data_IF_458418216454
#
_entry.id   IF_458418216454
#
_cell.length_a   1.000
_cell.length_b   1.000
_cell.length_c   1.000
_cell.angle_alpha   90.00
_cell.angle_beta   90.00
_cell.angle_gamma   90.00
#
_symmetry.space_group_name_H-M   'P 1'
#
loop_
_entity.id
_entity.type
_entity.pdbx_description
1 polymer ?
#
# COMPACT_ATOMS: atom_id res chain seq x y z
N UNK A 1 -3.71 -13.30 1.86
CA UNK A 1 -3.68 -12.71 1.12
C UNK A 1 -1.91 -12.74 1.20
N UNK A 2 -1.49 -12.92 -0.46
CA UNK A 2 -0.25 -12.74 -1.04
C UNK A 2 0.45 -11.34 -0.51
N UNK A 3 2.02 -11.31 -0.07
CA UNK A 3 2.54 -9.93 0.14
C UNK A 3 3.24 -10.19 -1.42
N UNK A 4 3.70 -8.90 -1.90
CA UNK A 4 4.19 -8.54 -2.85
C UNK A 4 5.44 -8.05 -3.12
N UNK A 5 5.14 -6.92 -1.99
CA UNK A 5 6.61 -6.33 -1.67
C UNK A 5 7.34 -5.56 -0.15
N UNK A 6 8.11 -5.32 0.25
CA UNK A 6 8.59 -5.10 0.83
C UNK A 6 9.73 -4.24 1.11
N UNK A 7 9.58 -3.16 1.80
CA UNK A 7 10.62 -1.81 1.66
C UNK A 7 10.53 -0.85 3.35
N UNK A 8 11.73 -0.95 4.01
CA UNK A 8 12.32 -0.38 5.06
C UNK A 8 12.70 1.16 4.52
N UNK A 9 11.88 2.25 5.15
CA UNK A 9 12.80 3.51 4.60
C UNK A 9 13.28 4.01 5.64
N UNK A 10 14.72 4.18 5.47
CA UNK A 10 16.12 4.37 6.18
C UNK A 10 15.68 5.48 6.89
N UNK A 11 15.13 6.95 6.47
CA UNK A 11 14.46 8.26 7.35
C UNK A 11 14.23 8.38 8.59
N UNK A 12 13.65 7.00 8.56
CA UNK A 12 12.71 6.95 9.84
C UNK A 12 12.41 5.64 10.76
N UNK A 13 12.90 4.45 9.60
CA UNK A 13 12.84 3.35 10.73
C UNK A 13 11.40 2.80 9.92
N UNK A 14 10.69 3.35 9.17
CA UNK A 14 8.96 2.71 9.23
C UNK A 14 9.00 1.39 8.09
N UNK A 15 8.76 0.48 8.33
CA UNK A 15 8.49 -1.17 7.66
C UNK A 15 7.12 -0.80 6.86
N UNK A 16 7.20 -0.59 5.37
CA UNK A 16 6.25 -0.79 4.52
C UNK A 16 6.12 -1.92 3.86
N UNK A 17 4.57 -3.06 4.11
CA UNK A 17 4.65 -4.42 3.25
C UNK A 17 3.16 -3.70 2.26
N UNK A 18 3.40 -4.53 0.92
CA UNK A 18 2.34 -3.85 0.07
C UNK A 18 1.99 -5.72 -0.04
N UNK A 19 0.67 -5.89 0.01
CA UNK A 19 -0.02 -7.03 -0.33
C UNK A 19 -1.30 -6.76 -1.60
N UNK A 20 -1.85 -7.93 -1.61
CA UNK A 20 -2.79 -7.48 -2.55
C UNK A 20 -4.02 -7.01 -2.18
N UNK A 21 -4.29 -6.00 -3.03
CA UNK A 21 -5.36 -5.14 -2.08
C UNK A 21 -5.25 -4.19 -0.53
N UNK A 22 -3.88 -4.19 0.05
CA UNK A 22 -3.41 -3.71 1.04
C UNK A 22 -2.24 -3.21 1.17
N UNK A 23 -2.02 -1.96 1.56
CA UNK A 23 -0.39 -1.38 1.95
C UNK A 23 -0.89 -1.56 3.55
N UNK A 24 0.55 -1.45 3.98
CA UNK A 24 0.57 -1.51 5.89
C UNK A 24 2.18 -0.96 5.81
N UNK A 25 1.84 0.31 7.23
CA UNK A 25 2.70 0.51 7.80
C UNK A 25 3.07 -0.31 9.16
N UNK A 26 3.80 -0.97 9.63
CA UNK A 26 4.21 -1.59 10.23
C UNK A 26 5.35 -1.33 11.24
N UNK A 27 5.26 -1.24 12.34
CA UNK A 27 6.64 -0.74 13.36
C UNK A 27 7.36 -2.07 13.07
N UNK A 28 8.73 -1.76 13.19
CA UNK A 28 10.13 -2.37 12.67
C UNK A 28 10.55 -3.20 13.66
N UNK A 29 9.96 -2.87 15.09
CA UNK A 29 10.20 -3.41 16.57
C UNK A 29 9.57 -4.95 16.23
N UNK A 30 8.46 -5.05 16.02
CA UNK A 30 7.28 -6.02 16.77
C UNK A 30 6.39 -6.09 15.41
N UNK A 31 6.80 -5.89 14.42
CA UNK A 31 6.29 -6.35 13.09
C UNK A 31 4.53 -5.72 13.05
N UNK A 32 4.15 -5.05 14.50
CA UNK A 32 2.40 -4.75 14.43
C UNK A 32 1.97 -3.26 13.52
N UNK A 33 0.35 -3.73 13.40
CA UNK A 33 0.05 -2.64 12.36
C UNK A 33 -0.17 -1.42 12.79
N UNK A 34 0.62 -0.51 12.35
CA UNK A 34 0.56 0.68 12.77
C UNK A 34 -0.33 1.45 11.70
N UNK A 35 -0.75 1.46 10.52
CA UNK A 35 -1.88 2.01 9.21
C UNK A 35 -1.94 1.27 8.74
N UNK A 36 -2.89 0.79 8.16
CA UNK A 36 -3.58 -0.38 7.31
C UNK A 36 -4.27 0.76 6.49
N UNK A 37 -4.02 0.70 4.47
CA UNK A 37 -4.74 1.11 3.94
C UNK A 37 -5.05 0.33 2.92
N UNK A 38 -6.58 -0.04 2.36
CA UNK A 38 -7.65 -0.90 1.88
C UNK A 38 -7.23 -0.09 0.34
N UNK A 39 -6.48 -0.82 -0.48
CA UNK A 39 -6.01 -0.53 -2.05
C UNK A 39 -7.09 -1.34 -3.20
N UNK A 40 -7.82 -2.26 -2.69
CA UNK A 40 -9.13 -3.21 -3.39
C UNK A 40 -9.78 -3.97 -2.64
N UNK A 41 -10.34 -5.11 -3.03
CA UNK A 41 -10.48 -5.21 -4.40
C UNK A 41 -11.60 -3.92 -5.18
N UNK A 42 -11.57 -3.57 -6.34
CA UNK A 42 -12.20 -2.62 -7.10
C UNK A 42 -12.63 -3.41 -8.30
N UNK A 43 -13.76 -2.97 -8.82
CA UNK A 43 -14.35 -3.13 -9.61
C UNK A 43 -13.93 -2.65 -11.05
N UNK A 44 -13.41 -3.48 -11.78
CA UNK A 44 -12.26 -2.67 -12.47
C UNK A 44 -11.75 -4.34 -13.74
N UNK A 45 -12.37 -3.92 -15.19
CA UNK A 45 -11.85 -4.44 -16.25
C UNK A 45 -10.83 -3.96 -17.22
N UNK A 46 -9.54 -4.98 -16.95
CA UNK A 46 -8.41 -5.22 -18.33
C UNK A 46 -9.00 -4.46 -19.70
N UNK A 47 -10.08 -4.80 -19.97
CA UNK A 47 -10.67 -4.45 -21.46
C UNK A 47 -11.10 -2.72 -21.03
N UNK A 48 -10.84 -2.34 -20.02
CA UNK A 48 -11.56 -0.73 -19.71
C UNK A 48 -9.81 0.12 -20.14
N UNK A 49 -9.10 0.13 -21.26
CA UNK A 49 -8.14 0.83 -21.55
C UNK A 49 -8.08 2.57 -21.29
N UNK A 50 -8.85 3.03 -20.77
CA UNK A 50 -8.80 4.11 -20.53
C UNK A 50 -7.91 4.87 -19.14
N UNK A 51 -7.42 6.12 -19.53
CA UNK A 51 -6.13 6.60 -18.42
C UNK A 51 -7.18 7.22 -17.73
N UNK A 52 -7.96 6.40 -16.88
CA UNK A 52 -8.86 6.74 -15.72
C UNK A 52 -7.53 6.81 -14.62
N UNK A 53 -7.23 7.67 -14.48
CA UNK A 53 -5.86 8.02 -12.89
C UNK A 53 -6.94 7.32 -12.08
N UNK A 54 -6.74 6.48 -11.76
CA UNK A 54 -7.41 5.96 -10.25
C UNK A 54 -6.66 6.43 -9.57
N UNK A 55 -7.16 7.25 -9.01
CA UNK A 55 -6.76 7.86 -7.60
C UNK A 55 -6.58 6.64 -6.66
N UNK A 56 -5.83 6.21 -6.40
CA UNK A 56 -5.09 4.77 -5.39
C UNK A 56 -5.52 5.73 -3.77
N UNK A 57 -6.50 5.86 -3.21
CA UNK A 57 -6.55 6.58 -2.24
C UNK A 57 -5.70 6.01 -1.16
N UNK A 58 -4.38 6.77 -1.00
CA UNK A 58 -3.16 6.77 -0.57
C UNK A 58 -3.91 7.66 0.31
N UNK A 59 -3.78 7.01 1.83
CA UNK A 59 -3.90 7.85 2.74
C UNK A 59 -3.16 8.97 3.28
N UNK A 60 -3.18 10.44 3.50
CA UNK A 60 -2.89 11.22 3.27
C UNK A 60 -0.98 11.00 4.13
N UNK A 61 -0.68 9.79 4.94
CA UNK A 61 0.36 9.35 5.64
C UNK A 61 1.38 8.67 4.58
N UNK A 62 0.53 8.09 3.40
CA UNK A 62 1.49 7.11 2.64
C UNK A 62 1.76 8.27 1.17
N UNK A 63 2.71 8.77 1.58
CA UNK A 63 3.59 9.37 0.39
C UNK A 63 5.36 8.61 0.17
N UNK A 64 4.62 8.12 -0.65
CA UNK A 64 5.64 7.69 -1.35
C UNK A 64 6.85 8.74 -2.21
N UNK A 65 7.77 9.26 -1.68
CA UNK A 65 8.77 10.15 -2.37
C UNK A 65 9.75 9.14 -3.21
#
# INVERSE_FOLDING_TARGET
MPFEKMVVDPSNTRLYVAGVNYLYDLHSSDLSVRVEAVTGPMDDSDQCKGDQLQTVFFPPYFTLS
#
